data_IF_265053683675
#
_entry.id   IF_265053683675
#
_cell.length_a   1.000
_cell.length_b   1.000
_cell.length_c   1.000
_cell.angle_alpha   90.00
_cell.angle_beta   90.00
_cell.angle_gamma   90.00
#
_symmetry.space_group_name_H-M   'P 1'
#
loop_
_entity.id
_entity.type
_entity.pdbx_description
1 polymer ?
#
# COMPACT_ATOMS: atom_id res chain seq x y z
N UNK A 1 39.18 -24.90 2.54
CA UNK A 1 37.96 -25.84 2.73
C UNK A 1 37.39 -25.77 4.17
N UNK A 2 36.61 -24.89 4.31
CA UNK A 2 36.10 -24.12 5.18
C UNK A 2 34.31 -24.26 5.40
N UNK A 3 33.94 -24.49 6.19
CA UNK A 3 32.01 -24.69 5.90
C UNK A 3 31.90 -23.47 5.89
N UNK A 4 30.75 -23.09 5.02
CA UNK A 4 29.83 -22.31 4.82
C UNK A 4 28.87 -21.70 5.92
N UNK A 5 28.42 -20.65 6.61
CA UNK A 5 27.43 -20.39 7.20
C UNK A 5 26.65 -19.17 7.17
N UNK A 6 26.12 -19.31 5.65
CA UNK A 6 24.80 -18.81 5.41
C UNK A 6 23.76 -18.57 6.32
N UNK A 7 23.14 -17.13 7.34
CA UNK A 7 22.81 -16.99 7.85
C UNK A 7 21.40 -17.07 6.96
N UNK A 8 20.34 -17.64 6.85
CA UNK A 8 18.92 -18.27 6.04
C UNK A 8 18.20 -16.86 6.84
N UNK A 9 18.01 -16.05 6.42
CA UNK A 9 16.26 -14.91 6.64
C UNK A 9 15.47 -16.25 6.82
N UNK A 10 14.89 -16.52 7.60
CA UNK A 10 14.00 -18.00 7.60
C UNK A 10 12.70 -16.76 8.28
N UNK A 11 11.87 -16.73 7.05
CA UNK A 11 10.61 -16.20 7.66
C UNK A 11 10.17 -17.52 8.67
N UNK A 12 9.64 -17.20 9.40
CA UNK A 12 8.83 -18.51 10.27
C UNK A 12 7.35 -18.55 9.75
N UNK A 13 7.17 -19.06 8.74
CA UNK A 13 6.23 -19.97 8.27
C UNK A 13 6.33 -21.47 8.46
N UNK A 14 6.22 -21.76 9.20
CA UNK A 14 5.84 -23.25 9.44
C UNK A 14 4.76 -23.88 9.89
N UNK A 15 4.02 -24.43 8.61
CA UNK A 15 3.28 -25.60 8.49
C UNK A 15 2.85 -26.11 7.03
N UNK A 16 3.32 -27.29 6.94
CA UNK A 16 3.38 -28.37 5.73
C UNK A 16 2.94 -27.53 4.40
N UNK A 17 4.14 -28.03 3.48
CA UNK A 17 3.64 -28.77 2.45
C UNK A 17 2.14 -29.35 1.72
N UNK A 18 1.54 -29.20 0.86
CA UNK A 18 0.84 -30.09 0.04
C UNK A 18 0.27 -29.18 -1.00
N UNK A 19 -0.11 -29.77 -2.27
CA UNK A 19 -0.68 -29.32 -3.21
C UNK A 19 -0.32 -27.74 -4.08
N UNK A 20 0.81 -28.22 -4.84
CA UNK A 20 0.13 -27.54 -6.26
C UNK A 20 -0.87 -28.00 -7.12
N UNK A 21 -2.03 -27.26 -7.27
CA UNK A 21 -2.01 -27.02 -8.58
C UNK A 21 -3.13 -26.00 -9.97
N UNK A 22 -2.59 -24.98 -10.12
CA UNK A 22 -3.40 -24.70 -11.53
C UNK A 22 -4.00 -23.51 -10.96
N UNK A 23 -3.57 -22.41 -11.08
CA UNK A 23 -4.25 -20.62 -11.30
C UNK A 23 -3.79 -20.49 -13.20
N UNK A 24 -5.27 -20.80 -13.80
CA UNK A 24 -5.48 -19.93 -15.09
C UNK A 24 -5.37 -18.76 -14.99
N UNK A 25 -4.79 -17.66 -15.92
CA UNK A 25 -5.13 -16.54 -15.73
C UNK A 25 -6.34 -15.78 -15.83
N UNK A 26 -7.00 -15.41 -14.52
CA UNK A 26 -8.42 -14.83 -14.89
C UNK A 26 -7.87 -13.08 -15.13
N UNK A 27 -8.66 -12.67 -16.33
CA UNK A 27 -8.48 -11.32 -16.78
C UNK A 27 -9.49 -10.52 -15.24
N UNK A 28 -8.54 -10.74 -14.51
CA UNK A 28 -9.27 -9.07 -13.31
C UNK A 28 -8.86 -8.05 -13.53
N UNK A 29 -9.96 -7.16 -14.06
CA UNK A 29 -9.83 -5.64 -14.49
C UNK A 29 -10.12 -4.94 -13.31
N UNK A 30 -8.96 -4.07 -13.15
CA UNK A 30 -8.25 -2.88 -12.03
C UNK A 30 -9.51 -1.45 -12.24
N UNK A 31 -10.16 -1.27 -11.04
CA UNK A 31 -10.70 -0.32 -10.56
C UNK A 31 -10.96 1.34 -11.00
N UNK A 32 -10.20 1.48 -10.41
CA UNK A 32 -9.64 3.14 -11.36
C UNK A 32 -8.38 2.71 -12.03
N UNK A 33 -8.77 2.98 -13.16
CA UNK A 33 -7.52 3.32 -14.57
C UNK A 33 -6.95 4.98 -13.48
N UNK A 34 -5.90 4.94 -13.16
CA UNK A 34 -4.95 5.76 -13.08
C UNK A 34 -4.56 5.25 -14.40
N UNK A 35 -4.92 5.83 -15.85
CA UNK A 35 -3.51 5.79 -16.74
C UNK A 35 -2.83 6.59 -16.67
N UNK A 36 -1.87 5.89 -15.70
CA UNK A 36 -0.54 6.80 -15.80
C UNK A 36 -0.33 6.75 -17.38
N UNK A 37 0.04 8.22 -17.80
CA UNK A 37 -0.04 9.18 -19.05
C UNK A 37 0.52 7.94 -20.21
N UNK A 38 -1.00 6.83 -20.78
CA UNK A 38 -0.73 6.10 -21.85
C UNK A 38 0.37 6.71 -22.73
N UNK A 39 1.27 5.15 -22.95
CA UNK A 39 2.34 4.91 -24.14
C UNK A 39 3.74 6.13 -24.02
N UNK A 40 4.16 5.70 -22.92
CA UNK A 40 5.78 4.41 -22.89
C UNK A 40 5.38 3.07 -21.72
N UNK A 41 5.33 2.06 -22.46
CA UNK A 41 6.57 1.07 -21.32
C UNK A 41 7.81 2.08 -21.13
N UNK A 42 7.79 2.13 -20.01
CA UNK A 42 9.62 2.46 -19.59
C UNK A 42 9.78 0.60 -19.12
N UNK A 43 9.53 -0.24 -20.05
CA UNK A 43 10.52 -0.45 -21.21
C UNK A 43 11.27 0.88 -21.68
N UNK A 44 11.93 1.69 -21.25
CA UNK A 44 12.62 2.69 -21.87
C UNK A 44 13.94 1.50 -22.55
N UNK A 45 13.64 1.83 -24.01
CA UNK A 45 15.24 0.96 -24.37
C UNK A 45 16.04 1.76 -23.48
N UNK A 46 17.07 1.08 -22.50
CA UNK A 46 18.02 1.20 -22.21
C UNK A 46 18.57 2.12 -23.01
N UNK A 47 18.63 3.35 -22.68
CA UNK A 47 19.78 4.18 -23.25
C UNK A 47 21.41 3.17 -23.52
N UNK A 48 21.36 2.92 -25.06
CA UNK A 48 22.26 2.34 -25.29
C UNK A 48 23.96 2.31 -25.35
N UNK A 49 24.21 2.63 -24.09
CA UNK A 49 24.82 1.96 -23.35
C UNK A 49 25.33 0.63 -23.24
N UNK A 50 25.52 -0.14 -23.83
CA UNK A 50 25.88 -1.80 -23.78
C UNK A 50 26.38 -1.42 -22.45
N UNK A 51 25.69 -2.35 -21.93
CA UNK A 51 26.22 -3.24 -20.37
C UNK A 51 27.50 -4.46 -20.85
N UNK A 52 28.82 -3.60 -20.31
CA UNK A 52 29.76 -4.19 -20.67
C UNK A 52 29.75 -5.68 -19.93
N UNK A 53 28.50 -6.28 -19.21
CA UNK A 53 28.35 -7.55 -18.87
C UNK A 53 27.19 -8.45 -20.00
N UNK A 54 26.39 -7.80 -20.72
CA UNK A 54 25.73 -8.12 -21.89
C UNK A 54 26.40 -9.23 -22.14
N UNK A 55 27.77 -8.84 -23.08
CA UNK A 55 28.61 -9.79 -23.41
C UNK A 55 29.09 -11.01 -23.20
N UNK A 56 29.30 -11.04 -21.73
CA UNK A 56 29.43 -12.24 -20.59
C UNK A 56 28.93 -13.55 -20.82
N UNK A 57 29.00 -14.66 -21.47
CA UNK A 57 28.49 -15.60 -21.49
C UNK A 57 28.16 -16.13 -19.26
N UNK A 58 27.03 -16.61 -19.27
CA UNK A 58 25.94 -17.16 -18.01
C UNK A 58 27.48 -17.25 -16.93
N UNK A 59 27.96 -18.39 -17.64
CA UNK A 59 29.46 -19.09 -16.93
C UNK A 59 30.09 -17.60 -15.94
N UNK A 60 30.33 -16.89 -16.79
CA UNK A 60 30.93 -16.13 -16.29
C UNK A 60 30.63 -15.08 -15.46
N UNK A 61 29.49 -14.55 -15.43
CA UNK A 61 28.20 -13.73 -14.86
C UNK A 61 28.27 -14.67 -13.54
N UNK A 62 27.68 -16.05 -13.68
CA UNK A 62 27.90 -16.50 -12.11
C UNK A 62 29.20 -16.14 -11.08
N UNK A 63 30.31 -16.72 -12.25
CA UNK A 63 31.63 -16.73 -11.53
C UNK A 63 31.65 -15.05 -10.88
N UNK A 64 31.91 -13.96 -12.00
CA UNK A 64 31.55 -12.52 -11.19
C UNK A 64 30.89 -12.33 -10.35
N UNK A 65 29.63 -12.82 -10.23
CA UNK A 65 28.56 -12.70 -9.04
C UNK A 65 29.09 -12.82 -8.40
N UNK A 66 29.75 -14.69 -8.00
CA UNK A 66 30.55 -15.10 -6.56
C UNK A 66 31.36 -14.52 -6.57
N UNK A 67 32.37 -13.70 -7.07
CA UNK A 67 33.41 -12.35 -6.56
C UNK A 67 33.24 -11.28 -5.99
N UNK A 68 31.79 -10.92 -6.81
CA UNK A 68 31.28 -9.72 -5.85
C UNK A 68 30.34 -9.66 -4.32
N UNK A 69 30.11 -11.12 -4.62
CA UNK A 69 29.39 -11.79 -2.92
C UNK A 69 30.82 -11.92 -1.89
N UNK A 70 32.07 -12.55 -2.21
CA UNK A 70 32.83 -12.73 -1.24
C UNK A 70 33.53 -11.30 -0.78
N UNK A 71 33.66 -10.13 -2.05
CA UNK A 71 34.06 -8.96 -1.73
C UNK A 71 33.02 -8.72 -0.81
N UNK A 72 31.87 -8.24 -0.55
CA UNK A 72 31.07 -8.06 0.24
C UNK A 72 31.15 -8.67 1.51
N UNK A 73 30.99 -10.05 1.71
CA UNK A 73 31.81 -10.80 2.71
C UNK A 73 32.84 -10.10 3.33
N UNK A 74 33.99 -9.90 2.96
CA UNK A 74 35.26 -9.35 3.25
C UNK A 74 35.15 -7.96 3.93
N UNK A 75 34.58 -6.76 3.86
CA UNK A 75 34.16 -5.93 3.82
C UNK A 75 33.29 -6.24 4.82
N UNK A 76 32.56 -7.20 5.60
CA UNK A 76 31.62 -7.70 6.73
C UNK A 76 30.34 -6.96 6.24
N UNK A 77 29.80 -7.20 4.79
CA UNK A 77 28.46 -6.70 4.56
C UNK A 77 27.96 -8.29 5.02
N UNK A 78 26.86 -8.72 5.49
CA UNK A 78 25.62 -9.73 5.60
C UNK A 78 24.99 -9.73 4.20
N UNK A 79 24.98 -10.85 4.28
CA UNK A 79 24.56 -11.59 2.65
C UNK A 79 23.18 -12.24 2.95
N UNK A 80 21.98 -12.10 2.73
CA UNK A 80 21.16 -12.67 3.30
C UNK A 80 20.13 -13.14 2.43
N UNK A 81 20.03 -14.77 1.70
CA UNK A 81 19.23 -15.07 1.28
C UNK A 81 18.15 -14.99 1.25
N UNK A 82 17.44 -14.79 0.50
CA UNK A 82 15.73 -14.32 0.35
C UNK A 82 14.74 -15.37 -0.59
N UNK A 83 14.10 -16.44 0.33
CA UNK A 83 13.64 -17.65 -0.39
C UNK A 83 12.24 -16.60 -0.61
N UNK A 84 11.86 -15.79 -2.42
CA UNK A 84 11.31 -15.07 -2.67
C UNK A 84 11.04 -15.74 -4.11
N UNK A 85 9.99 -16.16 -4.45
CA UNK A 85 9.65 -16.38 -5.56
C UNK A 85 8.63 -15.72 -6.13
N UNK A 86 8.00 -14.79 -5.61
CA UNK A 86 6.43 -13.78 -5.83
C UNK A 86 7.41 -12.28 -5.68
N UNK A 87 6.86 -11.44 -5.77
CA UNK A 87 7.04 -10.12 -6.09
C UNK A 87 6.77 -9.52 -4.66
N UNK A 88 5.47 -10.01 -4.05
CA UNK A 88 5.11 -9.18 -2.31
C UNK A 88 5.91 -9.71 -1.31
N UNK A 89 6.79 -10.84 -1.20
CA UNK A 89 7.57 -11.48 -0.62
C UNK A 89 8.98 -10.79 -1.02
N UNK A 90 9.47 -9.70 -2.41
CA UNK A 90 10.65 -9.04 -2.51
C UNK A 90 10.05 -8.31 -1.56
N UNK A 91 9.02 -7.60 -1.78
CA UNK A 91 8.55 -6.19 -1.07
C UNK A 91 8.72 -6.00 0.63
N UNK A 92 8.27 -7.15 1.02
CA UNK A 92 8.29 -7.64 2.69
C UNK A 92 9.83 -7.69 2.93
N UNK A 93 10.70 -8.49 2.37
CA UNK A 93 11.86 -8.39 2.46
C UNK A 93 12.47 -7.61 2.51
N UNK A 94 12.91 -6.56 1.72
CA UNK A 94 12.91 -5.29 1.75
C UNK A 94 12.95 -4.65 2.61
N UNK A 95 11.31 -4.26 2.28
CA UNK A 95 11.05 -3.20 3.57
C UNK A 95 11.38 -3.58 4.55
N UNK A 96 11.31 -4.76 5.29
CA UNK A 96 11.36 -5.34 6.47
C UNK A 96 13.03 -5.36 6.74
N UNK A 97 14.15 -5.26 6.13
CA UNK A 97 15.61 -5.11 6.27
C UNK A 97 15.56 -3.76 6.49
N UNK A 98 15.26 -2.99 5.33
CA UNK A 98 15.26 -1.01 5.79
C UNK A 98 14.72 -0.62 6.89
N UNK A 99 13.24 -1.52 7.86
CA UNK A 99 13.19 -1.09 8.42
C UNK A 99 13.99 -1.56 10.10
N UNK A 100 14.74 -2.44 10.21
CA UNK A 100 15.61 -2.99 10.93
C UNK A 100 16.81 -2.10 10.41
N UNK A 101 17.40 -1.72 9.74
CA UNK A 101 18.27 -1.03 9.75
C UNK A 101 18.05 0.53 9.82
N UNK A 102 16.84 1.10 9.61
CA UNK A 102 16.68 2.61 10.02
C UNK A 102 16.01 2.48 11.89
N UNK A 103 16.15 1.36 12.62
CA UNK A 103 16.53 1.70 13.96
C UNK A 103 17.72 2.24 14.38
N UNK A 104 18.68 1.17 13.38
CA UNK A 104 20.25 1.78 13.84
C UNK A 104 20.72 2.80 13.35
N UNK A 105 21.50 3.22 14.11
CA UNK A 105 22.01 5.28 13.70
C UNK A 105 23.53 4.75 13.35
N UNK A 106 24.20 4.08 12.88
CA UNK A 106 25.44 3.94 12.49
C UNK A 106 24.94 3.51 10.90
N UNK A 107 26.40 3.90 10.07
CA UNK A 107 26.40 3.19 8.75
C UNK A 107 26.13 1.86 8.47
N UNK A 108 25.25 1.24 7.83
CA UNK A 108 25.31 -0.15 7.71
C UNK A 108 24.79 -0.86 5.90
N UNK A 109 25.58 -1.13 5.82
CA UNK A 109 25.24 -2.38 4.22
C UNK A 109 24.66 -3.66 5.21
N UNK A 110 23.98 -4.14 4.05
CA UNK A 110 22.81 -5.29 4.14
C UNK A 110 22.78 -5.61 2.37
N UNK A 111 22.74 -7.14 1.69
CA UNK A 111 22.88 -7.34 1.08
C UNK A 111 21.77 -8.63 0.41
N UNK A 112 20.59 -8.51 -0.11
CA UNK A 112 19.38 -9.49 -0.06
C UNK A 112 19.67 -10.01 -1.44
N UNK A 113 20.02 -11.43 -1.44
CA UNK A 113 19.81 -12.19 -2.65
C UNK A 113 18.64 -12.80 -2.78
N UNK A 114 17.89 -13.00 -4.15
CA UNK A 114 16.39 -13.16 -4.53
C UNK A 114 16.86 -14.09 -5.68
N UNK A 115 17.44 -15.61 -5.50
CA UNK A 115 17.76 -15.88 -6.57
C UNK A 115 16.40 -16.33 -7.72
N UNK A 116 15.43 -16.61 -7.31
CA UNK A 116 14.11 -16.67 -7.90
C UNK A 116 13.26 -15.55 -8.49
N UNK A 117 13.64 -15.01 -8.66
CA UNK A 117 13.00 -13.34 -9.03
C UNK A 117 13.59 -12.77 -9.87
N UNK A 118 13.40 -12.11 -11.25
CA UNK A 118 14.09 -11.83 -12.50
C UNK A 118 14.89 -10.65 -12.01
N UNK A 119 15.92 -10.42 -12.37
CA UNK A 119 16.72 -9.55 -12.54
C UNK A 119 15.94 -8.27 -12.62
N UNK A 120 15.47 -8.07 -14.02
CA UNK A 120 14.43 -7.23 -14.44
C UNK A 120 13.58 -6.37 -13.75
N UNK A 121 12.59 -7.24 -12.44
CA UNK A 121 11.89 -6.98 -11.87
C UNK A 121 13.02 -6.21 -10.39
N UNK A 122 14.01 -6.82 -10.37
CA UNK A 122 14.96 -6.21 -9.07
C UNK A 122 14.95 -4.55 -9.65
N UNK A 123 15.57 -4.57 -10.62
CA UNK A 123 15.74 -3.15 -11.21
C UNK A 123 14.57 -2.52 -11.33
N UNK A 124 13.33 -2.60 -11.83
CA UNK A 124 12.39 -1.94 -11.72
C UNK A 124 11.95 -1.41 -10.14
N UNK A 125 12.40 -2.27 -9.40
CA UNK A 125 12.04 -1.83 -7.88
C UNK A 125 13.18 -0.73 -7.71
N UNK A 126 14.76 -0.84 -7.69
CA UNK A 126 15.73 0.18 -7.46
C UNK A 126 15.42 1.36 -7.92
N UNK A 127 15.33 1.41 -9.41
CA UNK A 127 15.19 2.43 -10.30
C UNK A 127 14.23 3.38 -9.60
N UNK A 128 12.44 2.25 -9.80
CA UNK A 128 11.13 3.48 -9.07
C UNK A 128 11.91 3.76 -7.74
N UNK A 129 11.96 3.33 -6.44
CA UNK A 129 12.86 3.45 -5.06
C UNK A 129 13.67 5.13 -5.76
N UNK A 130 14.30 4.80 -6.68
CA UNK A 130 15.65 6.27 -6.82
C UNK A 130 14.25 7.19 -6.97
N UNK A 131 13.43 6.86 -8.10
CA UNK A 131 12.70 8.38 -8.78
C UNK A 131 12.00 8.79 -7.86
N UNK A 132 11.22 7.63 -6.48
CA UNK A 132 10.22 8.33 -5.52
C UNK A 132 11.18 9.05 -4.38
N UNK A 133 12.38 8.90 -4.55
CA UNK A 133 13.64 9.48 -3.58
C UNK A 133 13.94 10.55 -4.39
N UNK A 134 13.90 11.24 -5.23
CA UNK A 134 14.15 12.00 -5.76
C UNK A 134 12.98 13.15 -6.04
N UNK A 135 11.82 12.62 -5.46
CA UNK A 135 10.51 13.50 -5.06
C UNK A 135 10.45 14.36 -3.87
N UNK A 136 10.79 15.64 -4.04
CA UNK A 136 11.14 16.50 -3.11
C UNK A 136 9.83 16.80 -1.72
N UNK A 137 8.68 16.88 -2.88
CA UNK A 137 7.52 16.64 -1.66
C UNK A 137 7.21 15.65 -0.86
N UNK A 138 7.55 14.22 -1.30
CA UNK A 138 7.40 13.31 -0.45
C UNK A 138 8.41 13.27 0.26
N UNK A 139 9.82 13.33 0.01
CA UNK A 139 11.02 13.44 0.76
C UNK A 139 10.87 14.06 1.73
N UNK A 140 10.20 15.58 1.66
CA UNK A 140 9.68 16.14 2.90
C UNK A 140 8.81 15.86 4.22
N UNK A 141 8.33 14.72 3.49
CA UNK A 141 6.96 14.35 4.45
C UNK A 141 8.10 13.35 5.02
N UNK A 142 8.50 12.37 4.12
CA UNK A 142 9.07 10.95 4.58
C UNK A 142 10.61 11.55 4.77
N UNK A 143 11.56 12.11 5.18
CA UNK A 143 12.91 12.53 5.25
C UNK A 143 13.71 11.19 5.42
N UNK A 144 13.06 10.55 6.28
CA UNK A 144 13.78 8.92 6.63
C UNK A 144 14.11 8.13 5.17
N UNK A 145 13.83 8.36 4.51
CA UNK A 145 13.84 7.33 3.48
C UNK A 145 15.12 7.81 2.53
N UNK A 146 15.51 9.10 2.38
CA UNK A 146 16.88 9.59 2.00
C UNK A 146 17.78 8.95 2.27
N UNK A 147 17.71 8.42 3.39
CA UNK A 147 19.13 7.94 4.34
C UNK A 147 19.65 6.29 3.25
N UNK A 148 18.80 5.57 3.09
CA UNK A 148 18.77 4.87 2.14
C UNK A 148 18.89 4.73 0.46
N UNK A 149 20.50 3.94 0.26
CA UNK A 149 20.51 3.83 -1.36
C UNK A 149 20.35 2.19 -1.53
N UNK A 150 19.94 2.12 -2.63
CA UNK A 150 19.78 0.93 -3.48
C UNK A 150 20.31 0.47 -4.70
N UNK A 151 20.84 -0.53 -4.88
CA UNK A 151 21.71 -0.85 -5.95
C UNK A 151 21.79 -2.04 -6.24
N UNK A 152 21.72 -2.85 -7.47
CA UNK A 152 22.05 -3.75 -8.06
C UNK A 152 23.15 -4.47 -8.08
N UNK A 153 23.75 -5.39 -7.32
CA UNK A 153 25.18 -6.01 -7.13
C UNK A 153 25.67 -6.16 -8.65
N UNK A 154 26.77 -5.09 -8.60
CA UNK A 154 27.52 -5.44 -10.01
C UNK A 154 27.00 -4.89 -11.17
N UNK A 155 25.36 -3.86 -11.14
CA UNK A 155 25.08 -3.22 -12.02
C UNK A 155 23.82 -4.23 -12.61
N UNK A 156 23.26 -5.78 -11.91
CA UNK A 156 23.03 -6.86 -11.81
C UNK A 156 23.70 -7.79 -13.06
N UNK A 157 24.55 -8.01 -12.28
CA UNK A 157 25.35 -9.62 -12.59
C UNK A 157 24.84 -10.80 -12.13
N UNK A 158 24.20 -10.60 -10.96
CA UNK A 158 23.29 -11.21 -10.02
C UNK A 158 22.06 -11.05 -9.65
N UNK A 159 21.80 -11.52 -9.52
CA UNK A 159 19.78 -11.45 -8.55
C UNK A 159 20.28 -11.32 -7.21
N UNK A 160 20.43 -9.90 -6.94
CA UNK A 160 21.41 -9.20 -5.96
C UNK A 160 20.91 -8.00 -5.71
N UNK A 161 20.11 -7.17 -4.21
CA UNK A 161 19.93 -5.87 -4.47
C UNK A 161 20.52 -5.17 -3.08
N UNK A 162 21.81 -4.56 -3.37
CA UNK A 162 22.88 -3.81 -2.15
C UNK A 162 21.73 -2.66 -1.51
N UNK A 163 21.54 -3.03 -0.31
CA UNK A 163 21.31 -1.86 0.69
C UNK A 163 21.86 -0.87 1.25
N UNK A 164 22.37 0.23 1.63
CA UNK A 164 23.25 1.10 2.23
C UNK A 164 22.52 1.96 2.94
N UNK A 165 22.87 2.25 4.31
CA UNK A 165 22.18 3.23 5.02
C UNK A 165 23.29 3.86 5.74
N UNK A 166 22.99 5.20 5.25
CA UNK A 166 23.77 6.61 5.92
C UNK A 166 24.02 6.69 7.12
N UNK A 167 24.53 7.37 8.27
CA UNK A 167 24.16 7.51 9.41
C UNK A 167 23.00 8.21 9.68
N UNK A 168 22.71 8.77 11.38
CA UNK A 168 21.33 8.90 11.22
C UNK A 168 21.87 10.71 11.66
N UNK A 169 21.59 11.45 11.13
CA UNK A 169 22.40 13.39 11.15
C UNK A 169 21.22 13.13 12.87
N UNK A 170 20.19 12.94 12.90
CA UNK A 170 19.65 13.34 14.24
C UNK A 170 18.91 12.12 14.71
N UNK A 171 19.50 11.31 15.75
CA UNK A 171 19.23 10.00 16.35
C UNK A 171 17.81 10.18 17.65
N UNK A 172 17.47 11.32 17.44
CA UNK A 172 16.47 11.50 18.56
C UNK A 172 15.09 11.82 18.10
N UNK A 173 15.10 11.22 16.97
CA UNK A 173 13.54 11.42 16.39
C UNK A 173 12.77 10.29 15.29
N UNK A 174 13.78 8.99 14.93
CA UNK A 174 13.05 8.19 14.36
C UNK A 174 13.80 7.11 14.75
N UNK A 175 12.58 5.77 15.11
CA UNK A 175 13.27 4.10 15.74
C UNK A 175 12.39 3.81 16.40
N UNK A 176 11.59 4.67 17.75
CA UNK A 176 11.50 4.34 18.95
C UNK A 176 9.71 3.79 18.72
N UNK A 177 9.51 3.03 18.65
CA UNK A 177 7.81 2.61 18.94
C UNK A 177 6.82 3.58 20.27
N UNK A 178 6.07 4.18 19.36
CA UNK A 178 4.89 4.86 20.65
C UNK A 178 4.35 3.99 21.44
N UNK A 179 4.42 4.24 22.59
CA UNK A 179 3.19 3.63 23.40
C UNK A 179 1.86 3.52 22.99
N UNK A 180 1.55 2.84 22.43
CA UNK A 180 -0.16 2.64 21.89
C UNK A 180 -0.69 1.36 22.47
N UNK A 181 -1.96 1.98 23.17
CA UNK A 181 -3.04 1.16 23.61
C UNK A 181 -3.66 0.38 22.31
N UNK A 182 -2.85 -0.60 21.84
CA UNK A 182 -3.68 -1.66 20.49
C UNK A 182 -4.81 -2.11 20.20
N UNK A 183 -5.62 -1.99 21.70
CA UNK A 183 -6.74 -2.27 22.24
C UNK A 183 -7.69 -1.58 21.95
N UNK A 184 -7.46 0.04 22.82
CA UNK A 184 -8.48 0.93 22.54
C UNK A 184 -8.57 1.54 20.94
N UNK A 185 -7.00 1.30 20.21
CA UNK A 185 -6.76 1.80 19.02
C UNK A 185 -7.89 0.57 17.96
N UNK A 186 -8.10 -0.35 18.11
CA UNK A 186 -9.14 -1.76 18.16
C UNK A 186 -10.34 -1.48 17.78
N UNK A 187 -10.56 -1.50 19.20
CA UNK A 187 -12.26 -1.44 19.95
C UNK A 187 -12.59 0.00 18.66
N UNK A 188 -11.94 1.26 18.82
CA UNK A 188 -12.56 2.54 18.30
C UNK A 188 -12.85 2.15 17.01
N UNK A 189 -11.75 1.51 16.35
CA UNK A 189 -11.59 0.99 14.66
C UNK A 189 -12.45 0.31 14.55
N UNK A 190 -12.73 -0.70 15.52
CA UNK A 190 -13.78 -1.47 14.87
C UNK A 190 -15.32 -0.67 15.18
N UNK A 191 -15.66 0.26 16.02
CA UNK A 191 -16.70 0.83 15.88
C UNK A 191 -16.76 1.96 14.92
N UNK A 192 -15.75 2.05 14.46
CA UNK A 192 -16.01 2.88 12.94
C UNK A 192 -16.15 1.92 11.68
N UNK A 193 -15.46 1.07 11.43
CA UNK A 193 -16.25 0.28 10.41
C UNK A 193 -17.73 -0.25 10.74
N UNK A 194 -17.83 -0.63 12.19
CA UNK A 194 -19.37 -1.27 12.27
C UNK A 194 -20.00 -0.08 11.69
N UNK A 195 -19.99 1.65 12.25
CA UNK A 195 -20.78 2.47 11.63
C UNK A 195 -20.71 2.75 9.79
N UNK A 196 -19.31 2.48 9.51
CA UNK A 196 -19.41 2.19 7.84
C UNK A 196 -20.15 1.23 7.37
N UNK A 197 -20.54 0.35 8.00
CA UNK A 197 -20.96 -0.62 7.37
C UNK A 197 -22.23 -0.82 7.92
N UNK A 198 -22.93 -0.58 9.48
CA UNK A 198 -23.99 -0.97 9.97
C UNK A 198 -25.55 0.81 9.40
N UNK A 199 -24.49 1.34 9.26
CA UNK A 199 -25.21 2.86 8.70
C UNK A 199 -25.08 3.17 7.23
N UNK A 200 -24.43 2.24 6.54
CA UNK A 200 -24.63 2.75 5.06
C UNK A 200 -24.33 0.77 4.40
N UNK A 201 -25.84 0.90 3.91
CA UNK A 201 -25.83 -0.69 2.90
C UNK A 201 -24.16 -0.37 1.60
N UNK A 202 -23.65 0.15 1.61
CA UNK A 202 -22.27 -0.33 0.57
C UNK A 202 -22.47 -1.71 0.76
N UNK A 203 -23.20 -2.67 0.06
CA UNK A 203 -23.05 -3.63 -0.54
C UNK A 203 -21.05 -3.67 -0.92
N UNK A 204 -20.79 -4.29 -0.03
CA UNK A 204 -19.23 -4.33 0.11
C UNK A 204 -18.89 -4.57 1.27
N UNK A 205 -19.62 -4.99 1.88
CA UNK A 205 -19.33 -6.30 2.76
C UNK A 205 -20.70 -6.78 3.35
N UNK A 206 -21.14 -8.13 3.00
CA UNK A 206 -22.49 -8.84 3.58
C UNK A 206 -23.34 -7.96 4.23
N UNK A 207 -24.16 -7.21 4.25
CA UNK A 207 -24.79 -6.51 5.10
C UNK A 207 -26.12 -7.23 5.75
N UNK A 208 -26.05 -7.65 6.58
CA UNK A 208 -27.05 -8.02 7.70
C UNK A 208 -28.53 -8.16 7.64
N UNK A 209 -29.33 -8.37 6.41
CA UNK A 209 -30.79 -8.66 6.61
C UNK A 209 -31.06 -9.24 5.22
N UNK A 210 -31.08 -10.65 5.92
CA UNK A 210 -31.49 -12.06 5.00
C UNK A 210 -31.72 -13.38 6.18
N UNK A 211 -32.71 -13.45 7.01
CA UNK A 211 -33.12 -14.32 7.73
C UNK A 211 -32.23 -15.35 8.01
N UNK A 212 -31.55 -15.45 9.37
CA UNK A 212 -31.50 -17.08 10.56
C UNK A 212 -30.30 -17.41 9.76
N UNK A 213 -28.78 -17.21 10.14
CA UNK A 213 -28.01 -18.58 10.45
C UNK A 213 -26.57 -17.88 11.19
N UNK A 214 -26.29 -17.88 12.54
CA UNK A 214 -25.10 -17.97 12.94
C UNK A 214 -24.13 -16.69 12.42
N UNK A 215 -24.23 -16.04 12.88
CA UNK A 215 -22.66 -15.42 13.78
C UNK A 215 -21.41 -15.70 12.94
N UNK A 216 -20.53 -14.39 12.01
CA UNK A 216 -19.18 -13.66 12.71
C UNK A 216 -19.35 -12.84 10.92
N UNK A 217 -18.95 -11.86 11.77
CA UNK A 217 -17.61 -10.53 10.52
C UNK A 217 -17.10 -11.48 10.18
N UNK A 218 -16.87 -11.24 8.61
CA UNK A 218 -15.77 -12.11 7.97
C UNK A 218 -14.59 -11.01 8.69
N UNK A 219 -13.27 -12.50 8.87
CA UNK A 219 -12.06 -11.82 10.02
C UNK A 219 -11.39 -10.99 9.28
N UNK A 220 -11.56 -9.65 9.89
CA UNK A 220 -10.62 -8.07 9.85
C UNK A 220 -9.84 -8.37 11.14
N UNK A 221 -8.44 -8.76 10.74
CA UNK A 221 -7.08 -8.22 11.42
C UNK A 221 -7.46 -6.35 12.05
N UNK A 222 -6.66 -6.12 13.10
CA UNK A 222 -6.06 -5.06 13.30
C UNK A 222 -5.28 -4.73 13.98
N UNK A 223 -3.88 -5.51 13.11
CA UNK A 223 -2.94 -5.43 13.73
C UNK A 223 -2.20 -3.75 13.19
N UNK A 224 -1.11 -3.14 14.49
CA UNK A 224 -0.91 -1.77 14.60
C UNK A 224 0.53 -1.61 14.24
N UNK A 225 0.73 -0.99 13.85
CA UNK A 225 2.14 -0.56 13.83
C UNK A 225 2.32 0.77 14.57
N UNK A 226 3.14 0.34 15.55
CA UNK A 226 3.58 1.77 16.46
C UNK A 226 5.02 2.60 16.04
N UNK A 227 5.17 2.22 14.74
CA UNK A 227 6.10 3.30 14.50
C UNK A 227 5.65 4.37 13.50
N UNK A 228 6.26 5.36 13.79
CA UNK A 228 6.38 6.97 12.40
C UNK A 228 6.92 6.35 11.44
N UNK A 229 8.18 5.93 11.41
CA UNK A 229 8.80 5.62 10.60
C UNK A 229 8.65 4.81 9.24
N UNK A 230 8.65 5.23 8.14
CA UNK A 230 7.63 5.13 6.54
C UNK A 230 8.28 3.29 6.34
N UNK A 231 9.57 2.92 6.79
CA UNK A 231 10.05 1.58 6.26
C UNK A 231 8.97 0.50 7.18
N UNK A 232 9.16 0.50 8.46
CA UNK A 232 8.32 0.07 9.43
C UNK A 232 7.00 -0.23 9.03
N UNK A 233 6.20 1.18 8.65
CA UNK A 233 4.99 0.99 7.74
C UNK A 233 5.04 0.27 6.60
N UNK A 234 5.79 0.78 5.92
CA UNK A 234 5.62 -0.47 4.71
C UNK A 234 6.01 -2.11 5.17
N UNK A 235 7.01 -2.21 5.91
CA UNK A 235 6.95 -3.56 6.37
C UNK A 235 5.87 -4.43 6.98
N UNK A 236 5.25 -3.53 7.78
CA UNK A 236 3.61 -3.66 8.33
C UNK A 236 2.71 -4.04 7.42
N UNK A 237 2.61 -3.32 6.29
CA UNK A 237 2.01 -3.46 5.48
C UNK A 237 2.15 -4.53 4.32
N UNK A 238 3.14 -4.67 3.79
CA UNK A 238 3.70 -6.27 3.01
C UNK A 238 3.77 -7.55 3.34
N UNK A 239 3.97 -7.43 4.53
CA UNK A 239 4.01 -8.58 5.99
C UNK A 239 2.14 -9.14 5.78
N UNK A 240 1.56 -7.70 5.98
CA UNK A 240 0.05 -8.13 6.08
C UNK A 240 -0.31 -8.79 4.45
N UNK A 241 -0.24 -7.84 3.64
CA UNK A 241 -0.30 -8.41 2.24
C UNK A 241 0.25 -10.05 1.85
N UNK A 242 1.45 -10.03 2.40
CA UNK A 242 2.08 -11.23 2.41
C UNK A 242 1.42 -12.55 2.92
N UNK A 243 0.69 -12.00 4.26
CA UNK A 243 -0.21 -13.07 5.17
C UNK A 243 -1.87 -13.51 4.47
N UNK A 244 -2.19 -12.44 3.73
CA UNK A 244 -3.47 -12.39 3.36
C UNK A 244 -3.30 -13.27 1.71
N UNK A 245 -2.53 -13.19 1.25
CA UNK A 245 -2.37 -13.72 -0.27
C UNK A 245 -1.67 -15.31 -0.02
N UNK A 246 -0.84 -15.32 1.09
CA UNK A 246 -0.81 -17.05 1.40
C UNK A 246 -1.80 -17.43 1.27
N UNK A 247 -2.47 -17.18 2.52
CA UNK A 247 -3.34 -18.27 3.35
C UNK A 247 -4.99 -17.20 3.13
N UNK A 248 -5.55 -17.79 1.77
CA UNK A 248 -6.86 -16.74 0.93
C UNK A 248 -8.46 -16.74 2.05
N UNK A 249 -8.31 -18.03 2.62
CA UNK A 249 -9.74 -18.68 3.35
C UNK A 249 -9.55 -17.91 4.81
N UNK A 250 -8.00 -17.74 5.88
CA UNK A 250 -8.06 -17.18 6.87
C UNK A 250 -8.03 -16.16 7.45
N UNK A 251 -7.32 -15.07 6.66
CA UNK A 251 -7.42 -13.51 6.63
C UNK A 251 -7.95 -13.20 5.30
N UNK A 252 -9.52 -12.68 5.77
CA UNK A 252 -9.81 -11.82 4.44
C UNK A 252 -9.48 -10.66 4.42
N UNK A 253 -9.44 -9.93 5.70
CA UNK A 253 -8.90 -8.59 4.93
C UNK A 253 -8.14 -7.96 6.32
N UNK A 254 -7.38 -6.91 6.20
CA UNK A 254 -6.53 -6.45 7.24
C UNK A 254 -6.85 -5.09 7.77
N UNK A 255 -6.96 -4.59 8.68
CA UNK A 255 -7.07 -2.84 8.90
C UNK A 255 -5.58 -2.60 10.02
N UNK A 256 -4.47 -2.20 8.98
CA UNK A 256 -3.61 -1.98 9.47
C UNK A 256 -3.51 -0.34 10.37
N UNK A 257 -3.45 -0.30 11.27
CA UNK A 257 -3.77 0.95 12.38
C UNK A 257 -2.64 1.71 12.20
N UNK A 258 -2.19 2.39 12.18
CA UNK A 258 -0.97 3.54 12.20
C UNK A 258 -0.85 4.32 13.05
N UNK A 259 -1.09 4.42 14.40
CA UNK A 259 -0.88 5.06 15.55
C UNK A 259 0.47 5.70 15.66
N UNK A 260 0.99 5.38 15.22
CA UNK A 260 2.57 5.94 15.03
C UNK A 260 2.89 7.75 14.04
N UNK A 261 1.25 7.14 12.90
CA UNK A 261 1.45 8.62 12.29
C UNK A 261 0.25 9.67 12.91
N UNK A 262 0.54 10.84 13.51
CA UNK A 262 0.15 11.36 14.40
C UNK A 262 -1.06 11.75 13.69
N UNK A 263 -1.88 12.07 14.54
CA UNK A 263 -3.47 12.30 13.85
C UNK A 263 -3.70 13.63 13.20
N UNK A 264 -3.02 14.53 13.71
CA UNK A 264 -2.36 16.44 13.38
C UNK A 264 -1.87 16.22 12.01
N UNK A 265 -0.76 15.21 11.42
CA UNK A 265 -0.35 15.48 10.05
C UNK A 265 -0.28 14.60 8.74
N UNK A 266 -1.84 14.91 8.34
CA UNK A 266 -2.36 14.74 7.08
C UNK A 266 -1.52 14.63 6.58
N UNK A 267 -0.31 15.63 5.90
CA UNK A 267 0.46 15.56 4.97
C UNK A 267 1.47 14.47 5.07
N UNK A 268 1.84 14.28 6.02
CA UNK A 268 2.82 12.81 6.33
C UNK A 268 2.10 11.45 6.07
N UNK A 269 0.79 11.43 6.49
CA UNK A 269 -0.32 10.42 6.03
C UNK A 269 -0.54 9.92 4.47
N UNK A 270 -0.94 10.94 3.99
CA UNK A 270 -0.54 11.24 2.76
C UNK A 270 0.63 10.51 2.22
N UNK A 271 1.51 11.15 2.20
CA UNK A 271 2.51 11.18 1.71
C UNK A 271 3.35 8.93 1.67
N UNK A 272 2.49 8.47 3.24
CA UNK A 272 2.72 7.25 3.29
C UNK A 272 1.78 6.81 2.35
N UNK A 273 0.43 7.49 1.89
CA UNK A 273 -0.58 6.13 1.35
C UNK A 273 0.15 6.14 0.22
N UNK A 274 0.49 7.26 -0.55
CA UNK A 274 0.85 7.07 -1.73
C UNK A 274 2.19 6.31 -1.62
N UNK A 275 3.11 6.41 -1.20
CA UNK A 275 4.22 5.25 -1.14
C UNK A 275 3.78 3.48 -1.23
N UNK A 276 2.70 3.71 -0.68
CA UNK A 276 1.81 2.53 -0.70
C UNK A 276 1.47 1.81 -1.75
N UNK A 277 0.41 2.75 -1.91
CA UNK A 277 -0.25 2.98 -3.56
C UNK A 277 0.54 2.59 -4.30
N UNK A 278 1.64 3.26 -4.74
CA UNK A 278 2.50 3.38 -5.71
C UNK A 278 3.21 1.48 -5.61
N UNK A 279 3.92 1.22 -4.33
CA UNK A 279 4.16 0.50 -4.32
C UNK A 279 3.67 -1.26 -4.64
N UNK A 280 2.21 -1.04 -4.27
CA UNK A 280 1.05 -2.00 -4.72
C UNK A 280 1.30 -2.23 -6.28
N UNK A 281 1.03 -1.02 -6.72
CA UNK A 281 0.53 -0.76 -8.23
C UNK A 281 2.00 -1.54 -9.21
N UNK A 282 3.13 -1.19 -8.93
CA UNK A 282 4.64 -1.31 -9.61
C UNK A 282 4.53 -3.11 -9.46
N UNK A 283 3.92 -3.43 -8.77
CA UNK A 283 4.05 -4.95 -9.16
C UNK A 283 2.73 -6.25 -9.04
N UNK A 284 1.44 -4.96 -9.99
CA UNK A 284 0.70 -5.79 -9.96
C UNK A 284 0.09 -6.25 -9.10
N UNK A 285 -0.05 -5.96 -7.75
CA UNK A 285 -0.43 -6.66 -6.63
C UNK A 285 -2.28 -5.87 -6.41
N UNK A 286 -2.59 -4.94 -7.28
CA UNK A 286 -3.70 -4.15 -7.35
C UNK A 286 -4.70 -5.40 -8.04
N UNK A 287 -4.10 -6.58 -8.74
CA UNK A 287 -5.03 -7.44 -9.17
C UNK A 287 -5.61 -8.17 -8.43
N UNK A 288 -4.81 -8.40 -7.13
CA UNK A 288 -5.38 -9.71 -5.75
C UNK A 288 -5.82 -8.70 -4.43
N UNK A 289 -5.49 -7.36 -4.13
CA UNK A 289 -5.47 -6.81 -3.29
C UNK A 289 -6.03 -5.41 -3.39
N UNK A 290 -6.79 -4.99 -3.15
CA UNK A 290 -7.43 -3.47 -2.60
C UNK A 290 -7.41 -2.40 -1.70
N UNK A 291 -7.19 -1.49 -1.68
CA UNK A 291 -6.45 -0.47 -0.44
C UNK A 291 -7.41 0.71 0.27
N UNK A 292 -7.69 0.81 1.07
CA UNK A 292 -8.44 2.20 1.54
C UNK A 292 -7.80 2.84 2.63
N UNK A 293 -7.82 4.00 2.50
CA UNK A 293 -7.12 5.29 3.16
C UNK A 293 -7.62 5.53 4.50
N UNK A 294 -7.33 5.57 5.23
CA UNK A 294 -8.55 6.47 6.48
C UNK A 294 -7.69 7.46 7.10
N UNK A 295 -7.88 8.30 7.22
CA UNK A 295 -7.06 9.44 8.66
C UNK A 295 -8.22 10.15 9.39
N UNK A 296 -7.96 10.56 10.59
CA UNK A 296 -9.17 11.56 11.27
C UNK A 296 -9.16 13.11 10.63
N UNK A 297 -7.44 13.59 10.00
CA UNK A 297 -8.24 15.01 9.27
C UNK A 297 -8.41 14.58 7.75
N UNK A 298 -8.91 13.30 7.42
CA UNK A 298 -9.10 13.04 5.92
C UNK A 298 -9.61 14.25 5.56
N UNK A 299 -8.83 14.39 4.10
CA UNK A 299 -8.91 15.58 2.85
C UNK A 299 -8.75 15.15 1.73
N UNK A 300 -9.81 15.16 0.57
CA UNK A 300 -9.05 15.16 -0.45
C UNK A 300 -8.18 15.73 -1.57
N UNK A 301 -8.14 17.30 -1.02
CA UNK A 301 -7.41 18.37 -1.10
C UNK A 301 -5.84 17.90 -0.74
N UNK A 302 -5.17 17.03 -0.40
CA UNK A 302 -3.95 16.95 0.62
C UNK A 302 -3.47 15.59 -0.01
N UNK A 303 -4.13 14.82 -0.59
CA UNK A 303 -4.03 13.83 -1.56
C UNK A 303 -3.29 14.21 -3.26
N UNK A 304 -2.43 13.22 -3.16
CA UNK A 304 -1.75 13.59 -4.08
C UNK A 304 -1.83 12.21 -5.22
N UNK A 305 -1.99 12.17 -6.86
CA UNK A 305 -2.38 14.02 -7.73
C UNK A 305 -4.07 14.55 -6.97
N UNK A 306 -3.94 15.35 -6.88
CA UNK A 306 -5.15 16.64 -6.18
C UNK A 306 -6.34 16.12 -7.25
N UNK A 307 -6.40 16.65 -8.21
CA UNK A 307 -7.66 16.14 -9.17
C UNK A 307 -7.37 15.47 -10.14
N UNK A 308 -6.80 14.30 -9.92
CA UNK A 308 -6.60 13.19 -10.59
C UNK A 308 -7.12 11.77 -9.68
N UNK A 309 -7.40 10.73 -9.75
CA UNK A 309 -7.50 9.60 -9.09
C UNK A 309 -6.26 8.79 -8.51
N UNK A 310 -6.76 8.72 -7.08
CA UNK A 310 -5.46 8.19 -6.22
C UNK A 310 -6.16 6.98 -5.65
N UNK A 311 -5.31 5.67 -5.77
CA UNK A 311 -5.36 4.38 -5.51
C UNK A 311 -5.62 4.48 -3.76
N UNK A 312 -7.01 3.89 -3.60
CA UNK A 312 -7.56 3.68 -2.46
C UNK A 312 -7.52 4.86 -1.49
N UNK A 313 -8.21 5.96 -1.99
CA UNK A 313 -8.72 7.36 -1.54
C UNK A 313 -10.01 7.33 -2.52
N UNK A 314 -11.24 8.31 -1.92
CA UNK A 314 -11.97 8.99 -2.40
C UNK A 314 -11.62 9.77 -3.78
N UNK A 315 -12.71 9.44 -4.70
CA UNK A 315 -12.77 10.92 -6.22
C UNK A 315 -12.34 12.13 -5.61
N UNK A 316 -11.54 12.97 -6.44
CA UNK A 316 -11.24 14.49 -6.60
C UNK A 316 -12.81 14.82 -6.68
N UNK A 317 -13.53 16.07 -5.98
CA UNK A 317 -14.45 16.43 -5.70
C UNK A 317 -15.04 16.77 -7.24
N UNK A 318 -14.11 17.61 -7.64
CA UNK A 318 -14.53 17.52 -9.29
C UNK A 318 -15.37 16.34 -10.14
N UNK A 319 -15.18 14.88 -9.62
CA UNK A 319 -15.52 14.15 -10.45
C UNK A 319 -16.63 13.79 -9.66
N UNK A 320 -17.37 14.40 -8.29
CA UNK A 320 -18.54 13.80 -7.22
C UNK A 320 -19.91 14.47 -8.02
N UNK A 321 -19.84 15.57 -8.49
CA UNK A 321 -21.26 16.33 -9.42
C UNK A 321 -21.35 15.46 -11.05
N UNK A 322 -20.51 15.16 -11.98
CA UNK A 322 -20.34 14.41 -12.77
C UNK A 322 -20.88 13.20 -12.45
N UNK A 323 -20.53 12.21 -11.46
CA UNK A 323 -20.54 10.59 -10.91
C UNK A 323 -22.02 10.56 -10.62
N UNK A 324 -22.75 12.23 -9.65
CA UNK A 324 -24.18 12.26 -9.47
C UNK A 324 -24.92 12.30 -10.68
N UNK A 325 -24.78 13.21 -11.44
CA UNK A 325 -25.42 12.90 -12.78
C UNK A 325 -25.31 11.47 -13.73
N UNK A 326 -24.62 11.25 -13.93
CA UNK A 326 -23.87 9.68 -14.37
C UNK A 326 -25.20 8.57 -13.62
N UNK A 327 -25.31 9.01 -12.21
CA UNK A 327 -25.95 7.54 -11.11
C UNK A 327 -27.72 8.15 -11.57
N UNK A 328 -27.82 8.88 -12.37
CA UNK A 328 -29.64 9.48 -12.30
C UNK A 328 -29.58 10.75 -11.57
N UNK A 329 -28.62 10.96 -10.79
CA UNK A 329 -29.19 12.34 -9.72
C UNK A 329 -28.90 13.87 -10.01
N UNK A 330 -29.84 13.99 -11.51
CA UNK A 330 -29.52 15.01 -11.64
C UNK A 330 -29.69 16.54 -11.10
N UNK A 331 -30.52 16.40 -10.20
CA UNK A 331 -30.95 18.09 -9.41
C UNK A 331 -29.87 17.89 -8.24
N UNK A 332 -29.56 17.01 -7.87
CA UNK A 332 -28.41 16.94 -6.70
C UNK A 332 -26.97 17.13 -6.93
N UNK A 333 -26.73 17.14 -8.22
CA UNK A 333 -25.79 17.14 -9.33
C UNK A 333 -25.68 18.79 -9.51
N UNK A 334 -26.69 19.45 -9.63
CA UNK A 334 -27.08 20.64 -10.14
C UNK A 334 -26.98 21.75 -8.79
N UNK A 335 -27.76 21.04 -7.60
CA UNK A 335 -28.33 21.87 -7.10
C UNK A 335 -27.60 21.96 -5.10
N UNK A 336 -26.81 20.55 -5.41
CA UNK A 336 -26.03 20.93 -3.79
C UNK A 336 -24.63 21.71 -4.22
N UNK A 337 -24.22 22.70 -3.09
CA UNK A 337 -23.69 23.22 -2.94
C UNK A 337 -22.25 22.34 -2.88
N UNK A 338 -20.83 23.15 -3.20
CA UNK A 338 -19.30 22.13 -3.16
C UNK A 338 -18.63 21.84 -1.97
N UNK A 339 -19.34 22.68 -0.52
CA UNK A 339 -19.02 22.33 0.42
C UNK A 339 -20.28 21.37 0.53
N UNK A 340 -21.22 21.18 0.81
CA UNK A 340 -22.31 19.61 1.00
C UNK A 340 -21.25 18.46 0.31
N UNK A 341 -21.51 18.75 -0.93
CA UNK A 341 -20.41 17.67 -2.05
C UNK A 341 -18.91 17.46 -1.11
N UNK A 342 -18.36 18.36 -0.19
CA UNK A 342 -17.28 17.98 0.53
C UNK A 342 -17.39 17.11 2.01
N UNK A 343 -19.00 16.83 2.20
CA UNK A 343 -19.15 16.26 3.86
C UNK A 343 -18.89 14.60 3.26
N UNK A 344 -18.69 14.39 1.87
CA UNK A 344 -18.08 13.01 1.64
C UNK A 344 -17.20 12.51 2.55
N UNK A 345 -16.10 14.03 2.38
CA UNK A 345 -14.65 13.21 3.03
C UNK A 345 -14.81 13.14 4.60
N UNK A 346 -15.76 13.44 5.39
CA UNK A 346 -16.13 12.76 6.96
C UNK A 346 -16.32 11.22 6.91
N UNK A 347 -16.64 10.31 5.77
CA UNK A 347 -16.60 9.14 5.56
C UNK A 347 -15.37 8.55 5.76
N UNK A 348 -14.54 9.18 5.32
CA UNK A 348 -12.90 8.81 5.32
C UNK A 348 -12.48 8.32 6.45
N UNK A 349 -13.06 9.69 7.48
CA UNK A 349 -12.43 10.05 8.87
C UNK A 349 -12.93 9.26 10.15
N UNK A 350 -11.50 8.61 10.36
CA UNK A 350 -11.48 7.40 11.15
C UNK A 350 -11.33 8.23 12.72
N UNK A 351 -11.18 7.52 13.63
CA UNK A 351 -10.76 7.65 15.07
C UNK A 351 -8.79 7.71 14.79
N UNK A 352 -8.24 6.96 14.04
CA UNK A 352 -6.80 6.93 14.12
C UNK A 352 -6.69 6.45 12.38
N UNK A 353 -5.16 6.58 12.20
CA UNK A 353 -4.60 6.42 11.02
C UNK A 353 -4.22 5.14 10.71
N UNK A 354 -5.06 4.51 9.35
CA UNK A 354 -4.96 3.24 8.85
C UNK A 354 -5.12 2.98 7.58
N UNK A 355 -4.94 2.12 7.04
CA UNK A 355 -5.01 1.37 6.27
C UNK A 355 -5.35 0.10 5.88
N UNK A 356 -7.05 -0.41 5.27
CA UNK A 356 -7.41 -1.38 5.12
C UNK A 356 -7.13 -1.99 3.48
N UNK A 357 -6.58 -3.51 3.62
CA UNK A 357 -6.71 -3.90 2.87
C UNK A 357 -7.46 -5.42 2.68
N UNK A 358 -7.90 -5.04 1.59
CA UNK A 358 -9.04 -6.33 1.11
C UNK A 358 -8.47 -6.87 -0.21
N UNK A 359 -8.85 -8.68 -0.37
CA UNK A 359 -8.91 -8.92 -1.44
C UNK A 359 -9.81 -8.83 -2.56
N UNK A 360 -9.88 -8.33 -3.58
CA UNK A 360 -10.15 -7.99 -5.02
C UNK A 360 -11.49 -8.42 -5.16
N UNK A 361 -11.12 -10.00 -5.24
CA UNK A 361 -12.67 -10.77 -5.19
C UNK A 361 -13.76 -10.57 -4.25
N UNK A 362 -13.28 -10.49 -2.66
CA UNK A 362 -14.04 -9.92 -1.58
C UNK A 362 -14.61 -8.03 -1.97
N UNK A 363 -13.96 -7.54 -2.64
CA UNK A 363 -14.43 -6.35 -2.77
C UNK A 363 -15.30 -6.39 -4.41
N UNK A 364 -15.11 -7.12 -4.58
CA UNK A 364 -15.94 -7.27 -5.82
C UNK A 364 -17.40 -7.46 -5.65
N UNK A 365 -17.36 -8.75 -4.79
CA UNK A 365 -18.56 -9.44 -4.25
C UNK A 365 -19.16 -8.58 -3.66
N UNK A 366 -18.75 -7.70 -2.76
CA UNK A 366 -18.79 -6.60 -2.14
C UNK A 366 -19.69 -5.97 -3.18
N UNK A 367 -19.25 -4.85 -3.74
CA UNK A 367 -19.61 -3.37 -4.94
C UNK A 367 -20.98 -3.94 -5.54
N UNK A 368 -20.86 -5.15 -5.63
CA UNK A 368 -21.78 -5.92 -6.91
C UNK A 368 -21.92 -5.39 -8.20
N UNK A 369 -22.90 -5.65 -9.22
CA UNK A 369 -22.74 -5.74 -10.37
C UNK A 369 -23.14 -4.06 -10.76
N UNK A 370 -23.45 -3.75 -10.17
CA UNK A 370 -23.55 -2.05 -10.80
C UNK A 370 -22.40 -1.31 -10.31
N UNK A 371 -21.79 -1.43 -9.94
CA UNK A 371 -20.82 -0.43 -9.60
C UNK A 371 -19.32 -0.80 -10.07
N UNK A 372 -19.03 -1.21 -11.43
CA UNK A 372 -18.40 -1.91 -12.39
C UNK A 372 -17.64 -0.32 -13.18
N UNK A 373 -16.52 -0.81 -13.46
CA UNK A 373 -15.78 0.81 -14.54
C UNK A 373 -16.65 0.62 -15.68
N UNK A 374 -17.15 2.17 -15.44
CA UNK A 374 -18.16 3.17 -16.78
C UNK A 374 -17.14 4.16 -17.28
N UNK A 375 -17.75 5.15 -18.03
CA UNK A 375 -16.92 6.21 -19.05
C UNK A 375 -17.66 7.31 -18.26
N UNK A 376 -16.88 8.36 -17.53
CA UNK A 376 -17.39 9.28 -16.80
C UNK A 376 -16.77 10.61 -17.70
N UNK A 377 -17.64 11.52 -17.90
CA UNK A 377 -17.57 12.92 -18.78
C UNK A 377 -16.86 13.50 -17.47
N UNK A 378 -15.45 14.06 -17.35
CA UNK A 378 -15.25 15.17 -16.57
C UNK A 378 -14.50 16.37 -16.97
N UNK A 379 -15.31 17.51 -16.83
CA UNK A 379 -13.94 18.33 -17.42
C UNK A 379 -13.75 18.86 -18.95
N UNK A 380 -15.03 17.65 -19.51
CA UNK A 380 -15.15 17.68 -21.15
C UNK A 380 -14.07 16.44 -22.02
N UNK A 381 -13.26 15.80 -20.35
CA UNK A 381 -12.95 14.57 -21.34
C UNK A 381 -13.27 13.01 -20.15
N UNK A 382 -13.72 11.99 -21.03
CA UNK A 382 -13.98 10.75 -20.93
C UNK A 382 -12.50 10.18 -19.90
N UNK A 383 -12.97 9.79 -19.01
CA UNK A 383 -12.52 9.09 -18.13
C UNK A 383 -13.01 7.87 -17.48
N UNK A 384 -12.46 7.00 -17.30
CA UNK A 384 -12.49 5.92 -16.40
C UNK A 384 -12.89 5.43 -14.69
N UNK A 385 -13.81 5.72 -14.49
CA UNK A 385 -14.31 5.42 -12.84
C UNK A 385 -15.02 4.06 -12.88
N UNK A 386 -15.10 3.48 -11.55
CA UNK A 386 -15.80 2.88 -11.03
C UNK A 386 -16.48 3.31 -9.64
N UNK A 387 -17.27 2.46 -8.84
CA UNK A 387 -17.98 2.68 -7.27
C UNK A 387 -19.09 3.81 -7.41
N UNK A 388 -19.20 4.31 -8.75
CA UNK A 388 -19.66 5.84 -9.06
C UNK A 388 -21.39 5.53 -8.27
N UNK A 389 -21.98 4.52 -7.91
CA UNK A 389 -23.35 4.71 -7.15
C UNK A 389 -23.32 4.70 -6.16
N UNK A 390 -22.17 3.78 -5.51
CA UNK A 390 -21.58 3.93 -4.08
C UNK A 390 -20.99 5.52 -3.57
N UNK A 391 -20.20 5.91 -4.60
CA UNK A 391 -19.82 7.34 -4.43
C UNK A 391 -20.83 8.18 -4.19
N UNK A 392 -21.69 8.14 -5.46
CA UNK A 392 -23.01 8.99 -5.17
C UNK A 392 -23.98 9.04 -4.11
N UNK A 393 -24.45 7.91 -3.84
CA UNK A 393 -24.89 8.09 -2.28
C UNK A 393 -24.53 8.29 -1.53
N UNK A 394 -23.19 8.06 -1.42
CA UNK A 394 -22.41 8.29 0.18
C UNK A 394 -22.48 9.96 0.13
N UNK A 395 -22.33 10.35 -1.10
CA UNK A 395 -22.50 11.99 -0.99
C UNK A 395 -23.80 12.67 -0.68
N UNK A 396 -24.49 11.72 -0.73
CA UNK A 396 -26.14 12.17 -0.75
C UNK A 396 -26.69 11.80 0.82
N UNK A 397 -26.06 10.64 1.19
CA UNK A 397 -26.19 10.71 2.53
C UNK A 397 -25.58 11.66 3.93
N UNK A 398 -24.43 11.95 3.12
CA UNK A 398 -23.72 13.02 4.18
C UNK A 398 -23.87 14.19 4.32
N UNK A 399 -24.57 14.35 3.00
CA UNK A 399 -25.46 15.55 3.01
C UNK A 399 -27.07 15.88 3.35
N UNK A 400 -27.19 15.18 3.75
CA UNK A 400 -28.68 14.65 4.52
C UNK A 400 -28.40 14.25 6.06
N UNK A 401 -27.21 13.62 5.95
CA UNK A 401 -26.76 13.73 8.18
C UNK A 401 -26.70 15.09 8.10
N UNK A 402 -25.75 15.72 7.27
CA UNK A 402 -24.88 16.78 7.53
C UNK A 402 -23.98 16.99 8.85
N UNK A 403 -23.12 18.31 8.70
CA UNK A 403 -21.89 18.39 9.07
C UNK A 403 -21.96 17.93 10.67
N UNK A 404 -22.71 18.37 11.52
CA UNK A 404 -22.74 18.17 13.10
C UNK A 404 -22.85 17.20 13.69
N UNK A 405 -23.89 16.25 12.98
CA UNK A 405 -23.93 14.49 12.87
C UNK A 405 -22.69 13.74 12.61
N UNK A 406 -21.97 14.15 11.38
CA UNK A 406 -20.74 13.92 11.14
C UNK A 406 -19.71 13.71 12.36
N UNK A 407 -19.48 14.91 12.20
CA UNK A 407 -18.64 15.50 13.66
C UNK A 407 -18.95 14.83 14.96
N UNK A 408 -20.07 14.58 15.20
CA UNK A 408 -20.37 14.15 16.68
C UNK A 408 -20.02 12.02 17.01
N UNK A 409 -20.42 11.53 15.74
CA UNK A 409 -20.30 10.34 15.29
C UNK A 409 -18.51 10.05 15.08
N UNK A 410 -17.82 10.73 15.40
CA UNK A 410 -16.36 10.78 14.62
C UNK A 410 -15.84 11.19 16.20
N UNK A 411 -16.21 12.44 16.88
CA UNK A 411 -15.55 12.71 18.00
C UNK A 411 -15.89 11.72 19.44
N UNK A 412 -16.82 10.86 18.88
CA UNK A 412 -17.64 9.66 20.12
C UNK A 412 -16.43 8.53 20.07
N UNK A 413 -15.77 8.34 18.38
CA UNK A 413 -14.87 7.22 18.58
C UNK A 413 -13.60 7.65 18.83
N UNK A 414 -12.91 8.98 18.30
CA UNK A 414 -12.16 9.70 19.17
C UNK A 414 -12.20 9.66 20.54
N UNK A 415 -12.84 9.49 21.26
CA UNK A 415 -13.73 9.62 22.56
C UNK A 415 -12.72 8.11 23.19
N UNK A 416 -12.83 7.07 22.67
CA UNK A 416 -12.37 5.87 23.30
C UNK A 416 -10.89 5.52 23.72
N UNK A 417 -10.39 6.40 22.27
CA UNK A 417 -9.03 6.41 22.06
C UNK A 417 -7.95 7.58 23.76
N UNK A 418 -9.23 8.12 23.92
CA UNK A 418 -8.39 9.03 24.92
C UNK A 418 -8.52 8.18 26.48
#
# INVERSE_FOLDING_TARGET
MTKWTSRKLIFLLSLLRVWTNGFSPSTAHNFFHCRSPAKTSLVQKASSREDPTDELSEERKASLFQFLLRDLQIEGVPLLEVDADRVHILQAALWTTMAEMSTQSDEHKTCLIFEAIPIAALRAFVDDFMILKAQDRLMTQLPELRRFDLSLVGKGVGPAILIEASAQKDAAKCGNPIPVDVNKCAAAMKMFVDRMVAEKQVSGYPSSNGSAAQNSIPAMSFPACPYTDACHILSSFWNQACGILAYPGELRSSMLLLPGVESENFPRFSAIAELISRSLCLYRVDDALELLHFHPLYDRDFVFPEDMPAHGHIPPISWLKPMLQFNGDTAAARDLPDDEVRLINYIRRSPTSAVCIVPVELWMTALGPEDGVVSLEVGGVVQQASGVSSYSRNVLEASEQGESALQDALSAEIGILK
#
